data_IF_657548611925
#
_entry.id   IF_657548611925
#
_cell.length_a   1.000
_cell.length_b   1.000
_cell.length_c   1.000
_cell.angle_alpha   90.00
_cell.angle_beta   90.00
_cell.angle_gamma   90.00
#
_symmetry.space_group_name_H-M   'P 1'
#
loop_
_entity.id
_entity.type
_entity.pdbx_description
1 polymer ?
#
# COMPACT_ATOMS: atom_id res chain seq x y z
N UNK A 1 10.28 47.05 -25.87
CA UNK A 1 11.11 46.43 -25.66
C UNK A 1 10.71 46.09 -24.33
N UNK A 2 10.65 45.09 -23.93
CA UNK A 2 9.99 44.30 -22.44
C UNK A 2 11.15 44.63 -21.48
N UNK A 3 11.30 45.28 -20.13
CA UNK A 3 12.18 45.72 -19.95
C UNK A 3 11.82 44.57 -18.42
N UNK A 4 12.58 43.55 -18.91
CA UNK A 4 12.50 42.45 -17.79
C UNK A 4 13.09 43.01 -16.49
N UNK A 5 12.48 42.70 -15.29
CA UNK A 5 12.44 43.45 -14.14
C UNK A 5 13.41 42.42 -13.38
N UNK A 6 13.85 42.41 -12.56
CA UNK A 6 14.68 41.66 -12.07
C UNK A 6 13.91 40.43 -11.18
N UNK A 7 14.26 39.19 -11.36
CA UNK A 7 12.77 38.21 -10.83
C UNK A 7 11.94 37.77 -11.59
N UNK A 8 11.70 38.48 -13.22
CA UNK A 8 10.31 38.48 -14.08
C UNK A 8 11.21 36.80 -14.86
N UNK A 9 10.20 35.60 -14.27
CA UNK A 9 10.02 34.47 -14.60
C UNK A 9 9.81 34.14 -15.62
N UNK A 10 9.92 34.24 -16.37
CA UNK A 10 10.74 33.37 -18.04
C UNK A 10 11.12 31.86 -18.01
N UNK A 11 9.68 31.39 -17.97
CA UNK A 11 9.19 29.68 -17.91
C UNK A 11 9.08 29.49 -19.20
N UNK A 12 9.69 28.76 -19.81
CA UNK A 12 9.21 27.96 -20.82
C UNK A 12 8.16 26.65 -20.68
N UNK A 13 6.75 26.99 -20.29
CA UNK A 13 6.15 25.85 -19.82
C UNK A 13 5.45 25.43 -21.28
N UNK A 14 5.03 24.47 -21.02
CA UNK A 14 3.90 24.02 -22.55
C UNK A 14 2.59 25.07 -22.08
N UNK A 15 1.82 25.41 -23.38
CA UNK A 15 0.94 26.63 -23.41
C UNK A 15 0.21 25.33 -22.78
N UNK A 16 -0.33 24.68 -22.94
CA UNK A 16 -1.16 23.61 -22.33
C UNK A 16 -1.31 23.52 -21.25
N UNK A 17 -0.01 23.62 -20.36
CA UNK A 17 -0.04 23.63 -19.05
C UNK A 17 -0.36 24.15 -18.17
N UNK A 18 0.25 25.91 -18.91
CA UNK A 18 -0.25 27.05 -18.49
C UNK A 18 -1.26 27.52 -17.93
N UNK A 19 -2.30 27.14 -19.71
CA UNK A 19 -3.37 27.45 -19.51
C UNK A 19 -4.45 26.74 -18.62
N UNK A 20 -4.70 25.33 -18.37
CA UNK A 20 -4.84 24.63 -17.69
C UNK A 20 -4.72 25.17 -16.05
N UNK A 21 -3.81 25.72 -15.46
CA UNK A 21 -3.36 26.05 -14.31
C UNK A 21 -3.83 27.06 -13.89
N UNK A 22 -4.17 28.61 -15.11
CA UNK A 22 -4.47 29.89 -15.20
C UNK A 22 -6.00 29.64 -14.77
N UNK A 23 -6.70 28.46 -15.36
CA UNK A 23 -8.24 28.42 -15.15
C UNK A 23 -8.42 27.97 -14.21
N UNK A 24 -7.49 26.52 -13.23
CA UNK A 24 -7.15 25.95 -12.23
C UNK A 24 -7.31 27.34 -10.78
N UNK A 25 -6.92 28.07 -11.06
CA UNK A 25 -6.44 29.64 -10.40
C UNK A 25 -7.78 30.23 -10.31
N UNK A 26 -8.40 30.54 -11.65
CA UNK A 26 -9.46 30.97 -11.43
C UNK A 26 -10.33 30.46 -11.02
N UNK A 27 -10.97 28.79 -11.17
CA UNK A 27 -11.93 28.36 -10.30
C UNK A 27 -11.66 28.53 -8.96
N UNK A 28 -10.22 28.43 -8.92
CA UNK A 28 -10.24 28.76 -7.03
C UNK A 28 -10.33 30.36 -6.79
N UNK A 29 -10.61 31.14 -7.51
CA UNK A 29 -10.38 32.52 -7.21
C UNK A 29 -9.32 32.88 -6.38
N UNK A 30 -8.06 32.67 -7.15
CA UNK A 30 -7.24 32.73 -6.69
C UNK A 30 -6.00 33.30 -7.82
N UNK A 31 -5.42 34.39 -7.43
CA UNK A 31 -4.23 35.19 -8.65
C UNK A 31 -2.85 34.14 -8.85
N UNK A 32 -3.07 33.93 -10.01
CA UNK A 32 -2.02 32.75 -10.47
C UNK A 32 -0.65 33.68 -10.41
N UNK A 33 -0.36 34.39 -9.82
CA UNK A 33 1.10 34.89 -9.24
C UNK A 33 1.36 34.32 -7.96
N UNK A 34 0.41 34.87 -7.14
CA UNK A 34 0.29 34.25 -5.73
C UNK A 34 0.27 33.17 -5.49
N UNK A 35 -0.40 31.87 -6.32
CA UNK A 35 -0.11 30.60 -6.59
C UNK A 35 1.58 30.07 -6.67
N UNK A 36 2.01 31.10 -7.69
CA UNK A 36 3.32 31.09 -8.00
C UNK A 36 4.16 30.81 -6.86
N UNK A 37 4.11 32.45 -6.55
CA UNK A 37 4.91 32.76 -5.05
C UNK A 37 5.13 31.58 -3.73
N UNK A 38 3.61 31.03 -3.92
CA UNK A 38 3.36 30.11 -2.27
C UNK A 38 3.76 28.95 -3.09
N UNK A 39 3.82 28.67 -3.91
CA UNK A 39 4.21 27.01 -4.93
C UNK A 39 6.08 27.51 -4.72
N UNK A 40 6.69 28.21 -4.95
CA UNK A 40 8.24 28.71 -4.60
C UNK A 40 8.83 28.48 -3.18
N UNK A 41 7.60 29.66 -2.24
CA UNK A 41 7.86 29.46 -0.97
C UNK A 41 8.02 28.30 -0.47
N UNK A 42 6.99 27.20 -0.83
CA UNK A 42 6.72 25.79 -0.23
C UNK A 42 7.96 24.70 -0.80
N UNK A 43 8.35 25.13 -1.96
CA UNK A 43 9.22 24.06 -3.09
C UNK A 43 10.96 24.88 -1.76
N UNK A 44 11.15 25.80 -1.14
CA UNK A 44 11.99 26.62 -0.88
C UNK A 44 12.38 25.92 0.75
N UNK A 45 10.93 26.02 1.20
CA UNK A 45 10.91 25.90 2.56
C UNK A 45 11.15 24.31 3.04
N UNK A 46 10.46 23.52 1.61
CA UNK A 46 10.85 21.80 1.75
C UNK A 46 12.23 21.52 0.90
N UNK A 47 13.61 22.27 0.66
CA UNK A 47 14.36 21.96 -0.08
C UNK A 47 13.80 20.93 -1.10
N UNK A 48 13.25 21.45 -1.77
CA UNK A 48 12.41 20.45 -3.50
C UNK A 48 11.81 19.71 -3.11
N UNK A 49 11.50 18.81 -1.80
CA UNK A 49 10.80 17.09 -1.80
C UNK A 49 9.61 17.75 -1.89
N UNK A 50 9.21 18.55 -2.08
CA UNK A 50 7.55 18.98 -2.72
C UNK A 50 7.26 18.55 -3.79
N UNK A 51 8.19 18.68 -4.95
CA UNK A 51 8.17 18.11 -6.14
C UNK A 51 8.51 16.49 -6.25
N UNK A 52 9.48 15.88 -5.43
CA UNK A 52 9.43 14.18 -5.75
C UNK A 52 8.50 13.07 -5.69
N UNK A 53 7.20 13.50 -5.90
CA UNK A 53 6.36 12.92 -5.93
C UNK A 53 6.18 11.48 -5.22
N UNK A 54 6.83 11.91 -4.12
CA UNK A 54 6.80 11.03 -3.08
C UNK A 54 6.41 11.57 -2.09
N UNK A 55 5.50 11.31 -0.75
CA UNK A 55 5.52 12.48 0.11
C UNK A 55 6.43 11.99 1.00
N UNK A 56 7.73 11.94 1.13
CA UNK A 56 8.56 11.65 2.13
C UNK A 56 10.13 12.71 2.56
N UNK A 57 9.95 12.50 4.10
CA UNK A 57 11.49 13.64 4.52
C UNK A 57 11.52 14.91 3.95
N UNK A 58 10.45 15.90 4.67
CA UNK A 58 11.68 17.01 6.02
C UNK A 58 12.18 16.25 6.57
N UNK A 59 13.21 17.70 7.22
CA UNK A 59 14.87 17.21 7.71
C UNK A 59 14.35 15.96 8.71
N UNK A 60 15.51 14.94 8.40
CA UNK A 60 15.38 13.68 9.57
C UNK A 60 15.51 13.65 10.52
N UNK A 61 14.39 13.73 10.96
CA UNK A 61 13.54 13.49 12.66
C UNK A 61 14.37 12.28 12.41
N UNK A 62 14.97 11.92 13.84
CA UNK A 62 15.62 10.59 14.35
C UNK A 62 14.40 9.77 14.67
N UNK A 63 12.90 10.32 14.95
CA UNK A 63 12.20 9.33 15.15
C UNK A 63 11.09 9.40 14.38
N UNK A 64 11.14 9.52 13.30
CA UNK A 64 10.44 9.09 11.83
C UNK A 64 11.20 7.90 11.78
N UNK A 65 12.50 7.69 11.96
CA UNK A 65 13.75 6.83 11.37
C UNK A 65 12.76 5.71 12.10
N UNK A 66 13.01 5.67 13.42
CA UNK A 66 12.40 4.68 15.04
C UNK A 66 10.67 4.27 14.62
N UNK A 67 10.18 5.27 14.35
CA UNK A 67 8.92 4.89 13.63
C UNK A 67 8.64 3.92 12.52
N UNK A 68 9.73 4.59 11.19
CA UNK A 68 9.45 3.54 10.25
C UNK A 68 9.76 1.94 10.41
N UNK A 69 11.15 2.01 11.25
CA UNK A 69 11.79 0.68 11.67
C UNK A 69 10.82 0.02 12.45
N UNK A 70 9.52 0.34 13.41
CA UNK A 70 8.73 0.12 14.25
C UNK A 70 7.58 -0.38 13.59
N UNK A 71 7.60 0.10 12.55
CA UNK A 71 5.93 -0.21 11.85
C UNK A 71 6.78 -1.83 10.41
N UNK A 72 7.57 -1.68 9.97
CA UNK A 72 8.33 -2.27 9.25
C UNK A 72 8.67 -3.82 10.18
N UNK A 73 8.87 -3.62 11.70
CA UNK A 73 9.11 -5.08 12.40
C UNK A 73 7.40 -5.24 12.89
N UNK A 74 6.66 -4.35 12.93
CA UNK A 74 5.05 -5.10 13.36
C UNK A 74 4.25 -5.57 11.66
N UNK A 75 4.97 -5.09 10.60
CA UNK A 75 4.71 -5.77 9.64
C UNK A 75 5.21 -7.20 9.48
N UNK A 76 6.48 -7.25 9.64
CA UNK A 76 7.58 -8.66 9.31
C UNK A 76 6.55 -9.80 10.53
N UNK A 77 6.44 -9.22 12.20
CA UNK A 77 5.83 -10.08 12.51
C UNK A 77 4.64 -10.48 12.14
N UNK A 78 3.53 -9.58 11.36
CA UNK A 78 2.22 -9.71 10.98
C UNK A 78 2.10 -10.92 9.89
N UNK A 79 3.54 -10.87 9.23
CA UNK A 79 3.95 -11.54 8.19
C UNK A 79 4.27 -13.16 8.57
N UNK A 80 4.84 -13.38 9.42
CA UNK A 80 5.35 -14.44 10.10
C UNK A 80 4.28 -14.97 10.55
N UNK A 81 3.15 -14.51 11.53
CA UNK A 81 2.10 -14.87 12.26
C UNK A 81 1.08 -15.30 11.46
N UNK A 82 0.68 -14.78 10.10
CA UNK A 82 0.19 -15.47 9.07
C UNK A 82 0.79 -16.38 7.91
N UNK A 83 1.72 -16.50 8.13
CA UNK A 83 2.68 -17.98 7.70
C UNK A 83 2.16 -18.95 8.21
N UNK A 84 2.51 -18.83 9.47
CA UNK A 84 2.48 -19.84 10.53
C UNK A 84 0.99 -20.16 10.86
N UNK A 85 -0.19 -19.32 10.93
CA UNK A 85 -1.50 -19.82 10.73
C UNK A 85 -2.19 -20.57 9.57
N UNK A 86 -1.48 -19.66 8.11
CA UNK A 86 -1.55 -21.28 6.80
C UNK A 86 -0.83 -22.38 7.31
N UNK A 87 0.65 -22.51 7.53
CA UNK A 87 0.62 -23.87 7.94
C UNK A 87 -0.22 -25.13 8.69
N UNK A 88 -0.25 -23.98 9.68
CA UNK A 88 -1.67 -24.83 11.07
C UNK A 88 -2.46 -25.09 10.31
N UNK A 89 -3.21 -23.81 9.44
CA UNK A 89 -4.51 -24.79 8.67
C UNK A 89 -4.67 -25.75 7.75
N UNK A 90 -3.24 -25.70 7.28
CA UNK A 90 -3.25 -26.66 6.04
C UNK A 90 -2.71 -28.13 6.55
N UNK A 91 -1.71 -28.14 7.76
CA UNK A 91 -1.80 -29.36 8.91
C UNK A 91 -3.30 -29.83 9.02
N UNK A 92 -4.05 -28.97 9.72
CA UNK A 92 -5.65 -29.16 10.41
C UNK A 92 -6.53 -29.99 9.04
N UNK A 93 -6.44 -29.13 7.77
CA UNK A 93 -6.98 -29.57 6.47
C UNK A 93 -6.89 -31.44 6.05
N UNK A 94 -5.81 -31.55 6.24
CA UNK A 94 -5.33 -32.91 5.82
C UNK A 94 -5.78 -33.65 7.00
N UNK A 95 -5.21 -33.64 8.00
CA UNK A 95 -6.39 -34.38 8.97
C UNK A 95 -7.46 -35.02 8.69
N UNK A 96 -8.47 -33.38 8.79
CA UNK A 96 -10.14 -33.32 8.13
C UNK A 96 -10.36 -34.19 7.49
N UNK A 97 -9.53 -34.36 6.08
CA UNK A 97 -9.76 -34.60 4.77
C UNK A 97 -9.25 -36.31 4.72
N UNK A 98 -8.52 -36.85 6.06
CA UNK A 98 -8.47 -37.87 6.06
C UNK A 98 -9.34 -38.94 6.76
N UNK A 99 -10.10 -37.58 7.98
CA UNK A 99 -10.69 -38.62 9.21
C UNK A 99 -12.48 -38.53 8.17
N UNK A 100 -12.55 -37.73 6.77
CA UNK A 100 -13.81 -37.60 6.10
C UNK A 100 -13.95 -38.68 5.55
N UNK A 101 -12.90 -39.44 4.57
CA UNK A 101 -12.31 -40.69 4.03
C UNK A 101 -13.22 -41.50 4.92
N UNK A 102 -11.84 -41.73 6.10
CA UNK A 102 -12.63 -42.90 6.84
C UNK A 102 -13.48 -42.89 7.19
N UNK A 103 -14.39 -41.99 7.79
CA UNK A 103 -15.83 -42.08 7.90
C UNK A 103 -16.59 -42.57 6.59
N UNK A 104 -16.21 -41.79 5.40
CA UNK A 104 -17.35 -42.07 4.63
C UNK A 104 -17.26 -43.38 3.76
N UNK A 105 -16.19 -44.28 3.83
CA UNK A 105 -15.95 -45.69 3.45
C UNK A 105 -16.41 -45.93 4.54
N UNK A 106 -16.41 -46.01 5.77
CA UNK A 106 -17.28 -46.77 7.09
C UNK A 106 -18.89 -47.05 6.60
N UNK A 107 -19.27 -45.56 6.18
CA UNK A 107 -20.87 -45.40 6.07
C UNK A 107 -21.17 -46.18 4.61
N UNK A 108 -20.38 -46.09 3.80
CA UNK A 108 -20.54 -46.65 2.34
C UNK A 108 -20.42 -48.48 2.84
N UNK A 109 -19.49 -48.51 3.78
CA UNK A 109 -19.64 -50.47 3.94
C UNK A 109 -21.00 -50.87 4.70
N UNK A 110 -21.43 -49.99 5.48
CA UNK A 110 -22.60 -49.88 6.47
C UNK A 110 -23.94 -50.17 5.23
N UNK A 111 -23.66 -49.07 3.96
CA UNK A 111 -25.23 -48.99 2.86
C UNK A 111 -24.77 -50.22 2.42
N UNK A 112 -23.78 -51.04 2.29
CA UNK A 112 -22.98 -51.89 1.21
C UNK A 112 -23.97 -53.23 1.39
N UNK A 113 -24.57 -53.38 2.91
CA UNK A 113 -25.06 -54.78 3.54
C UNK A 113 -23.97 -55.80 3.53
N UNK A 114 -22.48 -55.43 3.71
CA UNK A 114 -21.66 -56.27 3.68
C UNK A 114 -21.08 -56.59 5.40
N UNK A 115 -21.20 -58.16 5.52
CA UNK A 115 -21.00 -57.79 7.28
C UNK A 115 -19.29 -57.85 7.28
N UNK A 116 -18.61 -57.11 8.33
CA UNK A 116 -17.20 -57.40 8.78
C UNK A 116 -16.65 -59.04 8.50
N UNK A 117 -15.98 -59.29 7.75
CA UNK A 117 -15.13 -60.71 7.78
C UNK A 117 -15.04 -60.52 9.40
N UNK A 118 -15.71 -61.70 10.02
CA UNK A 118 -15.23 -61.69 11.78
C UNK A 118 -13.83 -62.51 11.56
N UNK A 119 -13.26 -61.57 13.17
CA UNK A 119 -12.49 -61.28 12.88
C UNK A 119 -12.26 -62.81 13.99
N UNK A 120 -11.53 -64.09 13.26
CA UNK A 120 -11.49 -65.35 13.61
C UNK A 120 -10.46 -65.61 14.68
N UNK A 121 -9.98 -65.21 16.08
CA UNK A 121 -8.98 -66.04 17.13
C UNK A 121 -7.35 -65.49 16.43
#
# INVERSE_FOLDING_TARGET
MVVSRPGAFAANFKPEVLDRFRDLCRRQGRQYTKVLERLAEVYLETDGAVLDGTASSGPADPDKKKRLVQVESLQNKLLEDLLKRVEVLEKQKVKTDYEIERVQKSVAFLRSGLQEPGSQG
#
